data_IF_185622961800
#
_entry.id   IF_185622961800
#
_cell.length_a   1.000
_cell.length_b   1.000
_cell.length_c   1.000
_cell.angle_alpha   90.00
_cell.angle_beta   90.00
_cell.angle_gamma   90.00
#
_symmetry.space_group_name_H-M   'P 1'
#
loop_
_entity.id
_entity.type
_entity.pdbx_description
1 polymer ?
#
# COMPACT_ATOMS: atom_id res chain seq x y z
N UNK A 1 19.70 12.08 3.31
CA UNK A 1 19.84 11.09 3.60
C UNK A 1 21.26 10.21 4.23
N UNK A 2 21.48 10.39 5.40
CA UNK A 2 23.20 10.49 6.30
C UNK A 2 23.45 8.82 5.32
N UNK A 3 24.81 9.18 4.75
CA UNK A 3 25.68 7.96 3.87
C UNK A 3 25.91 7.09 4.94
N UNK A 4 24.68 5.89 4.87
CA UNK A 4 25.40 4.58 4.86
C UNK A 4 26.38 3.92 4.41
N UNK A 5 27.69 3.83 5.25
CA UNK A 5 28.90 3.28 4.46
C UNK A 5 28.58 1.92 4.92
N UNK A 6 28.47 0.98 4.04
CA UNK A 6 28.58 -0.56 4.17
C UNK A 6 29.77 -0.79 3.81
N UNK A 7 30.36 -1.57 4.58
CA UNK A 7 31.44 -2.44 4.13
C UNK A 7 31.43 -4.29 4.15
N UNK A 8 31.67 -4.99 3.45
CA UNK A 8 31.08 -6.22 3.67
C UNK A 8 32.53 -7.11 4.84
N UNK A 9 31.37 -6.89 5.86
CA UNK A 9 32.16 -8.05 6.92
C UNK A 9 31.67 -9.32 6.78
N UNK A 10 32.42 -10.20 6.81
CA UNK A 10 32.26 -11.81 6.37
C UNK A 10 31.70 -12.21 7.69
N UNK A 11 30.56 -13.01 7.62
CA UNK A 11 30.24 -14.24 8.86
C UNK A 11 29.22 -14.93 8.21
N UNK A 12 29.79 -16.18 8.10
CA UNK A 12 28.94 -17.09 7.88
C UNK A 12 27.36 -18.02 8.75
N UNK A 13 26.24 -17.58 8.27
CA UNK A 13 25.20 -18.71 8.61
C UNK A 13 24.26 -19.17 7.89
N UNK A 14 24.30 -20.28 7.90
CA UNK A 14 23.54 -21.03 6.70
C UNK A 14 21.91 -21.36 7.37
N UNK A 15 20.99 -20.79 6.87
CA UNK A 15 19.61 -21.61 6.40
C UNK A 15 18.84 -21.18 5.38
N UNK A 16 18.17 -21.71 4.88
CA UNK A 16 17.02 -21.59 3.84
C UNK A 16 16.12 -22.53 3.58
N UNK A 17 14.63 -21.36 3.39
CA UNK A 17 13.29 -22.34 2.66
C UNK A 17 13.67 -21.13 1.35
N UNK A 18 13.44 -21.74 0.52
CA UNK A 18 12.75 -21.70 -0.97
C UNK A 18 11.52 -22.41 -1.60
N UNK A 19 10.33 -21.47 -1.90
CA UNK A 19 9.16 -22.21 -2.77
C UNK A 19 9.82 -22.99 -3.99
N UNK A 20 9.19 -23.95 -4.49
CA UNK A 20 10.03 -24.58 -5.88
C UNK A 20 8.50 -24.86 -6.59
N UNK A 21 8.22 -24.31 -7.94
CA UNK A 21 7.09 -25.10 -8.77
C UNK A 21 7.93 -25.17 -10.45
N UNK A 22 9.07 -25.55 -10.52
CA UNK A 22 9.56 -26.08 -11.64
C UNK A 22 9.86 -27.64 -12.35
N UNK A 23 9.28 -28.11 -13.04
CA UNK A 23 9.63 -29.35 -13.07
C UNK A 23 10.96 -30.36 -13.92
N UNK A 24 10.91 -28.65 -14.54
CA UNK A 24 12.82 -29.85 -15.22
C UNK A 24 13.71 -29.52 -13.81
N UNK A 25 13.66 -28.26 -13.14
CA UNK A 25 14.63 -28.14 -11.93
C UNK A 25 14.12 -29.55 -10.83
N UNK A 26 13.35 -29.87 -10.93
CA UNK A 26 12.80 -31.27 -9.47
C UNK A 26 13.57 -32.35 -10.23
N UNK A 27 13.48 -32.66 -11.21
CA UNK A 27 14.15 -33.85 -12.25
C UNK A 27 15.45 -33.61 -12.37
N UNK A 28 16.12 -32.86 -12.66
CA UNK A 28 17.64 -32.54 -12.94
C UNK A 28 18.19 -32.66 -12.14
N UNK A 29 19.18 -34.19 -12.04
CA UNK A 29 20.44 -33.73 -11.27
C UNK A 29 21.51 -32.09 -10.72
N UNK A 30 21.41 -31.73 -9.50
CA UNK A 30 21.88 -30.91 -9.22
C UNK A 30 23.39 -30.16 -9.74
N UNK A 31 24.00 -31.24 -9.95
CA UNK A 31 25.67 -31.36 -10.76
C UNK A 31 25.17 -30.85 -11.74
N UNK A 32 24.34 -31.26 -12.53
CA UNK A 32 23.89 -30.94 -14.62
C UNK A 32 23.58 -29.46 -14.47
N UNK A 33 22.35 -28.94 -13.01
CA UNK A 33 22.43 -27.65 -12.95
C UNK A 33 23.13 -26.81 -13.01
N UNK A 34 24.12 -27.00 -12.23
CA UNK A 34 25.21 -26.36 -11.40
C UNK A 34 25.88 -26.17 -12.63
N UNK A 35 26.50 -26.95 -14.04
CA UNK A 35 27.30 -26.71 -14.78
C UNK A 35 26.85 -26.03 -15.61
N UNK A 36 25.28 -26.08 -16.20
CA UNK A 36 24.28 -25.21 -16.51
C UNK A 36 24.44 -23.67 -16.37
N UNK A 37 24.86 -23.09 -14.72
CA UNK A 37 24.57 -22.14 -14.39
C UNK A 37 25.66 -21.81 -14.63
N UNK A 38 26.86 -22.14 -14.27
CA UNK A 38 28.33 -22.15 -14.61
C UNK A 38 28.66 -21.70 -15.57
N UNK A 39 27.93 -22.53 -16.35
CA UNK A 39 28.30 -22.20 -18.15
C UNK A 39 27.29 -20.74 -18.91
N UNK A 40 26.41 -20.26 -18.00
CA UNK A 40 24.94 -19.35 -18.38
C UNK A 40 26.14 -18.11 -17.58
N UNK A 41 26.62 -18.37 -16.11
CA UNK A 41 27.46 -16.80 -15.60
C UNK A 41 28.61 -16.92 -16.71
N UNK A 42 29.31 -17.18 -17.14
CA UNK A 42 30.29 -17.07 -17.43
C UNK A 42 30.13 -16.38 -19.08
N UNK A 43 28.86 -17.15 -19.94
CA UNK A 43 28.83 -16.33 -21.00
C UNK A 43 28.10 -14.96 -20.93
N UNK A 44 27.32 -14.63 -19.86
CA UNK A 44 27.04 -13.70 -19.55
C UNK A 44 27.93 -12.11 -18.91
N UNK A 45 29.18 -13.01 -18.23
CA UNK A 45 29.85 -12.08 -17.83
C UNK A 45 31.31 -12.10 -18.87
N UNK A 46 31.17 -12.64 -19.74
CA UNK A 46 31.73 -12.35 -21.05
C UNK A 46 31.02 -11.35 -21.99
N UNK A 47 29.63 -11.13 -22.13
CA UNK A 47 28.91 -10.45 -22.61
C UNK A 47 28.99 -8.58 -21.71
N UNK A 48 29.45 -8.96 -20.67
CA UNK A 48 29.07 -7.51 -19.46
C UNK A 48 27.62 -7.73 -19.03
N UNK A 49 26.90 -8.67 -19.42
CA UNK A 49 25.72 -8.69 -18.66
C UNK A 49 25.56 -8.86 -17.13
N UNK A 50 26.06 -8.34 -16.31
CA UNK A 50 26.58 -8.65 -14.80
C UNK A 50 25.09 -8.94 -14.25
N UNK A 51 24.18 -8.21 -14.25
CA UNK A 51 22.51 -8.44 -13.77
C UNK A 51 22.42 -10.18 -14.02
N UNK A 52 22.24 -10.61 -15.13
CA UNK A 52 21.75 -12.35 -15.21
C UNK A 52 23.31 -13.21 -14.98
N UNK A 53 24.86 -12.51 -15.22
CA UNK A 53 25.99 -13.20 -14.54
C UNK A 53 25.55 -13.11 -13.36
N UNK A 54 25.17 -12.18 -12.44
CA UNK A 54 25.24 -12.42 -10.97
C UNK A 54 23.46 -13.45 -10.18
N UNK A 55 22.71 -13.30 -10.85
CA UNK A 55 21.50 -14.95 -11.18
C UNK A 55 22.33 -15.60 -10.88
N UNK A 56 22.78 -15.94 -11.80
CA UNK A 56 23.00 -17.23 -12.49
C UNK A 56 24.34 -17.80 -11.23
N UNK A 57 25.04 -16.94 -11.29
CA UNK A 57 25.89 -17.21 -9.96
C UNK A 57 25.05 -17.42 -8.35
N UNK A 58 24.20 -17.01 -8.37
CA UNK A 58 22.99 -16.93 -7.11
C UNK A 58 22.64 -18.46 -7.07
N UNK A 59 22.11 -18.76 -8.19
CA UNK A 59 21.97 -20.12 -8.86
C UNK A 59 22.96 -21.53 -8.59
N UNK A 60 23.57 -21.06 -9.32
CA UNK A 60 24.84 -22.00 -9.18
C UNK A 60 25.03 -22.34 -7.33
N UNK A 61 25.07 -21.56 -6.69
CA UNK A 61 25.35 -21.52 -5.42
C UNK A 61 24.41 -22.66 -4.47
N UNK A 62 23.50 -22.55 -4.78
CA UNK A 62 21.80 -22.95 -4.57
C UNK A 62 22.28 -24.93 -5.10
N UNK A 63 23.22 -24.95 -5.72
CA UNK A 63 23.10 -26.19 -6.35
C UNK A 63 24.68 -27.12 -6.01
N UNK A 64 25.28 -25.95 -5.24
CA UNK A 64 26.86 -26.70 -4.62
C UNK A 64 26.73 -26.85 -3.45
N UNK A 65 25.85 -25.40 -2.68
CA UNK A 65 26.09 -25.63 -1.27
C UNK A 65 25.28 -26.21 -0.18
N UNK A 66 25.52 -27.28 0.85
CA UNK A 66 24.67 -27.87 1.67
C UNK A 66 24.15 -28.84 0.90
N UNK A 67 22.88 -29.43 1.55
CA UNK A 67 22.29 -30.57 1.05
C UNK A 67 21.27 -30.72 0.68
N UNK A 68 21.18 -31.94 -0.69
CA UNK A 68 19.40 -32.00 -0.96
C UNK A 68 18.63 -33.43 -0.50
N UNK A 69 17.12 -33.12 -0.99
CA UNK A 69 16.51 -34.38 -0.53
C UNK A 69 16.55 -34.93 -2.13
N UNK A 70 17.03 -36.81 -1.84
CA UNK A 70 17.12 -37.10 -3.15
C UNK A 70 15.57 -38.11 -2.72
N UNK A 71 14.79 -38.26 -4.04
CA UNK A 71 13.67 -39.21 -3.79
C UNK A 71 13.12 -40.07 -4.61
N UNK A 72 12.69 -40.81 -4.86
CA UNK A 72 12.37 -41.53 -6.13
C UNK A 72 10.76 -41.38 -6.32
N UNK A 73 9.89 -40.35 -7.44
CA UNK A 73 8.50 -41.08 -7.88
C UNK A 73 8.58 -42.22 -8.23
N UNK A 74 7.67 -43.26 -7.61
CA UNK A 74 7.01 -44.39 -8.18
C UNK A 74 6.55 -44.12 -9.46
N UNK A 75 5.72 -43.23 -9.66
CA UNK A 75 4.81 -43.12 -10.55
C UNK A 75 5.69 -42.89 -12.00
N UNK A 76 6.16 -41.50 -11.69
CA UNK A 76 6.87 -40.96 -12.60
C UNK A 76 8.65 -41.77 -12.87
N UNK A 77 8.36 -42.77 -12.04
CA UNK A 77 10.03 -43.40 -11.94
C UNK A 77 11.26 -42.68 -12.42
N UNK A 78 11.22 -41.72 -11.63
CA UNK A 78 12.12 -40.35 -11.85
C UNK A 78 12.63 -39.96 -10.56
N UNK A 79 14.28 -39.81 -10.16
CA UNK A 79 14.37 -39.26 -9.02
C UNK A 79 13.68 -37.63 -9.26
N UNK A 80 13.47 -37.20 -7.87
CA UNK A 80 13.35 -36.07 -7.51
C UNK A 80 13.94 -35.09 -6.58
N UNK A 81 14.61 -34.16 -6.96
CA UNK A 81 15.50 -33.08 -6.07
C UNK A 81 14.81 -31.87 -4.81
N UNK A 82 14.63 -32.15 -3.44
CA UNK A 82 14.04 -31.39 -3.36
C UNK A 82 14.87 -30.14 -1.79
N UNK A 83 15.19 -29.14 -1.99
CA UNK A 83 16.09 -28.17 -1.71
C UNK A 83 15.49 -27.52 -0.09
N UNK A 84 14.11 -28.08 -0.23
CA UNK A 84 13.46 -27.86 1.44
C UNK A 84 12.86 -28.48 2.04
N UNK A 85 12.44 -29.00 3.50
CA UNK A 85 11.84 -30.14 4.08
C UNK A 85 10.28 -29.66 3.76
N UNK A 86 10.09 -28.65 3.66
CA UNK A 86 8.61 -28.24 3.14
C UNK A 86 8.25 -28.72 2.65
N UNK A 87 8.97 -28.73 1.31
CA UNK A 87 8.54 -28.83 -0.51
C UNK A 87 8.64 -30.48 -0.37
N UNK A 88 9.50 -31.37 0.44
CA UNK A 88 9.78 -32.63 0.21
C UNK A 88 8.07 -33.16 0.87
N UNK A 89 7.86 -33.03 2.37
CA UNK A 89 6.95 -33.37 3.06
C UNK A 89 5.52 -32.86 2.22
N UNK A 90 5.44 -31.62 1.95
CA UNK A 90 4.28 -31.51 0.42
C UNK A 90 4.27 -32.13 -0.53
N UNK A 91 5.10 -32.84 -1.26
CA UNK A 91 5.20 -34.15 -2.20
C UNK A 91 5.08 -35.17 -1.83
N UNK A 92 5.60 -35.35 -0.73
CA UNK A 92 5.55 -36.56 -0.54
C UNK A 92 3.85 -36.61 0.46
N UNK A 93 3.27 -36.02 1.24
CA UNK A 93 2.13 -36.19 1.82
C UNK A 93 0.89 -36.98 0.72
N UNK A 94 0.68 -36.66 -0.75
CA UNK A 94 -0.12 -36.67 -1.82
C UNK A 94 0.11 -38.23 -3.14
N UNK A 95 1.44 -37.90 -2.80
CA UNK A 95 2.38 -39.11 -3.91
C UNK A 95 3.31 -40.03 -3.69
N UNK A 96 3.26 -40.68 -4.85
CA UNK A 96 3.44 -42.49 -4.13
C UNK A 96 5.04 -42.09 -4.37
N UNK A 97 5.65 -42.05 -3.11
CA UNK A 97 6.99 -42.22 -3.44
C UNK A 97 7.94 -43.47 -2.75
N UNK A 98 9.41 -43.12 -2.77
CA UNK A 98 10.21 -44.45 -2.04
C UNK A 98 10.38 -43.19 -0.82
N UNK A 99 11.35 -44.08 -0.45
CA UNK A 99 12.27 -43.62 1.41
C UNK A 99 13.21 -42.38 0.31
N UNK A 100 12.56 -40.78 1.09
CA UNK A 100 13.77 -39.80 0.86
C UNK A 100 14.95 -40.31 1.65
N UNK A 101 16.28 -39.85 0.80
CA UNK A 101 17.57 -39.83 1.39
C UNK A 101 18.20 -38.25 1.34
N UNK A 102 18.72 -37.88 2.24
CA UNK A 102 19.69 -36.82 2.16
C UNK A 102 20.93 -36.99 1.67
N UNK A 103 21.54 -35.77 0.55
CA UNK A 103 22.62 -35.86 -0.24
C UNK A 103 23.50 -34.41 -0.33
N UNK A 104 24.76 -35.07 0.19
CA UNK A 104 25.43 -33.85 0.55
C UNK A 104 25.96 -33.53 -1.21
N UNK A 105 25.74 -32.04 -1.46
CA UNK A 105 25.83 -31.31 -3.14
C UNK A 105 27.73 -30.94 -2.63
N UNK A 106 28.33 -31.22 -4.00
CA UNK A 106 29.99 -31.40 -4.63
C UNK A 106 29.82 -30.46 -5.01
N UNK A 107 30.32 -29.15 -4.59
CA UNK A 107 31.04 -28.08 -4.51
C UNK A 107 32.43 -28.19 -6.27
N UNK A 108 32.13 -27.65 -7.02
CA UNK A 108 33.01 -27.99 -8.22
C UNK A 108 33.31 -26.58 -8.80
N UNK A 109 32.36 -25.54 -8.68
CA UNK A 109 32.87 -23.86 -9.32
C UNK A 109 32.94 -23.32 -8.58
N UNK A 110 32.23 -22.99 -6.89
CA UNK A 110 32.22 -22.14 -6.31
C UNK A 110 33.31 -21.48 -5.63
N UNK A 111 33.90 -22.77 -5.52
CA UNK A 111 35.41 -22.41 -4.34
C UNK A 111 36.50 -21.72 -5.54
N UNK A 112 36.27 -22.03 -6.78
CA UNK A 112 37.33 -21.48 -7.59
C UNK A 112 36.90 -19.97 -7.62
N UNK A 113 35.49 -19.26 -7.83
CA UNK A 113 35.18 -18.26 -8.63
C UNK A 113 35.40 -17.18 -6.82
N UNK A 114 35.21 -17.19 -6.08
CA UNK A 114 35.50 -17.00 -4.57
C UNK A 114 35.41 -15.14 -4.93
N UNK A 115 37.19 -15.04 -5.10
CA UNK A 115 37.72 -14.17 -5.17
C UNK A 115 37.34 -13.39 -6.05
N UNK A 116 36.57 -13.98 -7.59
CA UNK A 116 36.19 -13.12 -8.53
C UNK A 116 34.68 -12.47 -8.33
N UNK A 117 34.18 -13.48 -8.14
CA UNK A 117 32.66 -12.74 -7.15
C UNK A 117 32.77 -11.96 -6.39
N UNK A 118 34.13 -11.83 -5.66
CA UNK A 118 34.04 -10.67 -4.13
C UNK A 118 34.53 -9.99 -4.97
N UNK A 119 35.49 -9.63 -5.65
CA UNK A 119 35.85 -8.34 -6.45
C UNK A 119 34.93 -7.49 -7.58
N UNK A 120 33.71 -8.71 -7.98
CA UNK A 120 32.75 -8.14 -9.01
C UNK A 120 31.97 -7.40 -8.11
N UNK A 121 31.00 -8.46 -6.86
CA UNK A 121 30.57 -7.93 -5.40
C UNK A 121 30.92 -6.28 -5.06
N UNK A 122 32.24 -6.48 -4.93
CA UNK A 122 32.95 -5.12 -4.49
C UNK A 122 32.51 -3.91 -5.51
N UNK A 123 32.91 -4.24 -6.89
CA UNK A 123 32.54 -3.16 -7.80
C UNK A 123 31.22 -2.27 -8.04
N UNK A 124 30.39 -3.34 -8.35
CA UNK A 124 29.00 -3.15 -8.33
C UNK A 124 28.51 -2.62 -7.31
N UNK A 125 29.24 -3.16 -5.99
CA UNK A 125 28.61 -2.32 -4.94
C UNK A 125 29.10 -0.47 -4.83
N UNK A 126 30.22 -0.21 -5.33
CA UNK A 126 31.10 1.05 -5.71
C UNK A 126 30.15 1.98 -6.49
N UNK A 127 29.80 1.18 -7.52
CA UNK A 127 28.74 1.65 -8.87
C UNK A 127 27.09 1.86 -8.28
N UNK A 128 27.06 1.10 -7.21
CA UNK A 128 25.43 1.40 -6.95
C UNK A 128 25.56 2.58 -6.19
N UNK A 129 26.10 2.69 -5.13
CA UNK A 129 26.43 3.65 -4.01
C UNK A 129 27.05 4.88 -5.16
N UNK A 130 27.90 5.27 -5.98
CA UNK A 130 27.87 6.19 -7.18
C UNK A 130 27.08 6.86 -8.20
N UNK A 131 25.93 5.38 -8.59
CA UNK A 131 24.57 6.00 -8.87
C UNK A 131 23.64 6.81 -7.94
N UNK A 132 23.49 6.25 -7.00
CA UNK A 132 22.79 6.41 -6.15
C UNK A 132 23.10 7.99 -5.31
N UNK A 133 24.17 8.48 -5.26
CA UNK A 133 24.79 9.53 -5.43
C UNK A 133 24.17 10.80 -6.48
N UNK A 134 24.55 10.16 -7.36
CA UNK A 134 24.33 10.94 -8.94
C UNK A 134 22.50 10.67 -9.05
N UNK A 135 21.59 10.36 -8.14
CA UNK A 135 20.15 10.01 -7.94
C UNK A 135 19.60 9.49 -9.81
N UNK A 136 20.42 8.14 -9.82
CA UNK A 136 20.55 7.37 -10.95
C UNK A 136 19.62 6.29 -10.47
N UNK A 137 18.80 6.41 -9.55
CA UNK A 137 17.80 5.20 -8.83
C UNK A 137 17.78 4.01 -9.44
N UNK A 138 17.26 3.77 -10.81
CA UNK A 138 17.04 2.48 -11.34
C UNK A 138 18.16 2.36 -11.48
N UNK A 139 19.19 2.60 -11.83
CA UNK A 139 20.55 2.05 -12.33
C UNK A 139 20.95 1.45 -10.60
N UNK A 140 21.30 2.00 -9.95
CA UNK A 140 21.43 1.85 -8.39
C UNK A 140 20.92 0.54 -7.76
N UNK A 141 19.47 0.70 -7.69
CA UNK A 141 18.67 -0.57 -7.38
C UNK A 141 18.76 -1.59 -8.13
N UNK A 142 18.98 -1.88 -9.56
CA UNK A 142 19.72 -3.17 -10.28
C UNK A 142 20.89 -3.07 -9.52
N UNK A 143 21.75 -2.49 -9.77
CA UNK A 143 23.39 -2.75 -8.48
C UNK A 143 23.22 -3.29 -7.85
N UNK A 144 21.94 -2.52 -6.79
CA UNK A 144 22.09 -3.68 -5.40
C UNK A 144 21.89 -4.49 -5.41
N UNK A 145 20.83 -4.96 -6.36
CA UNK A 145 20.39 -6.37 -6.44
C UNK A 145 21.03 -7.47 -7.36
N UNK A 146 22.13 -6.79 -8.21
CA UNK A 146 23.80 -7.67 -8.25
C UNK A 146 24.56 -7.70 -7.53
N UNK A 147 24.74 -6.70 -6.29
CA UNK A 147 25.29 -6.88 -5.21
C UNK A 147 24.72 -8.23 -4.17
N UNK A 148 23.36 -8.17 -4.12
CA UNK A 148 22.55 -9.12 -3.22
C UNK A 148 23.00 -10.45 -4.01
N UNK A 149 22.74 -10.86 -5.60
CA UNK A 149 22.64 -12.09 -5.71
C UNK A 149 24.52 -12.33 -5.46
N UNK A 150 25.35 -11.94 -6.08
CA UNK A 150 26.75 -12.09 -5.54
C UNK A 150 27.38 -12.35 -4.12
N UNK A 151 26.63 -11.60 -3.32
CA UNK A 151 26.79 -11.97 -1.72
C UNK A 151 25.84 -13.87 -1.52
N UNK A 152 24.94 -13.36 -2.06
CA UNK A 152 24.12 -15.06 -1.55
C UNK A 152 24.83 -15.85 -2.43
N UNK A 153 26.13 -15.80 -3.64
CA UNK A 153 26.92 -16.68 -4.23
C UNK A 153 28.45 -17.03 -3.42
N UNK A 154 28.36 -16.03 -3.02
CA UNK A 154 29.40 -16.24 -2.05
C UNK A 154 28.87 -17.05 -0.75
N UNK A 155 27.68 -17.19 -0.13
CA UNK A 155 26.82 -17.73 1.14
C UNK A 155 26.76 -17.07 1.84
N UNK A 156 27.22 -15.56 1.75
CA UNK A 156 26.41 -14.77 2.88
C UNK A 156 25.28 -14.30 2.32
N UNK A 157 23.76 -14.10 3.08
CA UNK A 157 22.66 -13.63 3.42
C UNK A 157 22.52 -12.34 4.00
N UNK A 158 22.57 -11.45 3.14
CA UNK A 158 22.43 -9.78 3.43
C UNK A 158 21.22 -9.26 2.34
N UNK A 159 19.98 -9.61 2.92
CA UNK A 159 18.51 -9.16 2.32
C UNK A 159 18.75 -7.58 2.42
N UNK A 160 19.68 -6.48 3.04
CA UNK A 160 19.53 -5.54 3.45
C UNK A 160 20.06 -4.50 1.72
N UNK A 161 20.89 -5.67 1.01
CA UNK A 161 20.86 -4.99 -0.11
C UNK A 161 19.76 -5.26 -1.37
N UNK A 162 18.76 -5.76 -1.44
CA UNK A 162 17.55 -5.94 -1.40
C UNK A 162 16.39 -4.83 -0.81
N UNK A 163 16.61 -5.01 0.25
CA UNK A 163 15.73 -3.86 0.88
C UNK A 163 16.58 -2.14 0.39
N UNK A 164 17.91 -1.80 0.30
CA UNK A 164 18.43 -0.21 -0.82
C UNK A 164 17.46 -0.52 -1.80
N UNK A 165 17.52 -1.69 -2.87
CA UNK A 165 17.33 -1.77 -4.14
C UNK A 165 15.44 -1.27 -4.59
N UNK A 166 14.87 -1.81 -3.45
CA UNK A 166 13.65 -1.22 -3.16
C UNK A 166 12.98 0.03 -2.73
N UNK A 167 14.34 0.79 -2.14
CA UNK A 167 14.22 1.93 -1.59
C UNK A 167 14.62 2.87 -2.94
N UNK A 168 15.40 2.35 -3.80
CA UNK A 168 15.81 2.53 -4.80
C UNK A 168 14.80 3.13 -6.36
N UNK A 169 14.43 2.03 -6.17
CA UNK A 169 13.31 1.52 -7.49
C UNK A 169 11.70 2.68 -6.57
N UNK A 170 11.44 3.02 -5.22
CA UNK A 170 10.89 3.54 -5.17
C UNK A 170 10.79 5.30 -5.55
N UNK A 171 12.24 5.58 -5.09
CA UNK A 171 12.80 6.71 -5.21
C UNK A 171 12.53 7.00 -7.20
N UNK A 172 12.91 6.08 -7.61
CA UNK A 172 12.33 6.21 -9.25
C UNK A 172 11.40 6.30 -9.89
N UNK A 173 10.39 6.30 -8.78
CA UNK A 173 8.70 6.36 -9.13
C UNK A 173 8.11 4.45 -9.71
N UNK A 174 8.91 3.82 -9.86
CA UNK A 174 9.03 2.19 -10.25
C UNK A 174 8.38 1.70 -8.71
N UNK A 175 7.23 1.85 -8.22
CA UNK A 175 6.46 1.22 -7.37
C UNK A 175 5.98 -0.09 -7.29
N UNK A 176 5.90 -0.58 -8.47
CA UNK A 176 5.68 -2.17 -8.75
C UNK A 176 6.64 -2.87 -8.39
N UNK A 177 7.88 -2.41 -8.81
CA UNK A 177 9.23 -3.28 -8.64
C UNK A 177 9.56 -2.86 -7.20
N UNK A 178 9.62 -2.25 -6.43
CA UNK A 178 10.05 -1.88 -4.92
C UNK A 178 8.62 -2.43 -4.15
N UNK A 179 7.23 -2.34 -4.43
CA UNK A 179 6.51 -3.34 -3.97
C UNK A 179 6.89 -5.13 -4.00
N UNK A 180 7.08 -5.40 -5.02
CA UNK A 180 7.43 -6.99 -5.14
C UNK A 180 8.70 -7.23 -4.38
N UNK A 181 10.01 -6.34 -4.50
CA UNK A 181 10.93 -6.77 -3.71
C UNK A 181 10.33 -6.65 -1.51
N UNK A 182 9.53 -5.39 -1.85
CA UNK A 182 9.41 -5.28 -0.28
C UNK A 182 8.19 -6.67 0.51
N UNK A 183 7.45 -7.51 -0.53
CA UNK A 183 7.01 -8.58 -0.36
C UNK A 183 7.86 -9.76 -0.18
N UNK A 184 8.52 -9.36 -0.61
CA UNK A 184 9.31 -11.42 -0.43
C UNK A 184 10.02 -10.87 0.88
N UNK A 185 10.61 -9.63 1.14
CA UNK A 185 11.34 -9.04 2.24
C UNK A 185 10.44 -9.34 3.42
N UNK A 186 8.98 -8.91 3.46
CA UNK A 186 7.80 -9.14 4.28
C UNK A 186 7.81 -11.00 4.42
N UNK A 187 7.43 -11.81 3.64
CA UNK A 187 7.52 -13.19 3.53
C UNK A 187 8.61 -13.58 4.52
N UNK A 188 9.93 -13.08 4.07
CA UNK A 188 11.20 -13.96 5.00
C UNK A 188 11.28 -13.29 6.36
N UNK A 189 10.17 -12.17 7.01
CA UNK A 189 10.02 -11.99 8.17
C UNK A 189 11.73 -10.97 8.59
N UNK A 190 11.68 -9.78 7.05
CA UNK A 190 13.01 -9.22 6.96
C UNK A 190 12.93 -8.36 7.97
N UNK A 191 14.12 -8.37 9.07
CA UNK A 191 14.26 -6.80 10.18
C UNK A 191 15.42 -6.05 10.15
N UNK A 192 15.95 -6.21 8.79
CA UNK A 192 17.74 -5.08 8.36
C UNK A 192 18.30 -5.40 9.14
N UNK A 193 18.33 -6.15 10.46
CA UNK A 193 19.05 -6.68 11.70
C UNK A 193 20.19 -7.80 10.86
N UNK A 194 21.33 -7.41 11.00
CA UNK A 194 22.63 -8.15 10.57
C UNK A 194 23.92 -8.04 11.37
N UNK A 195 25.28 -8.99 11.35
CA UNK A 195 26.05 -8.65 12.58
C UNK A 195 26.66 -7.37 12.16
N UNK A 196 26.42 -6.82 11.20
CA UNK A 196 26.98 -5.11 10.78
C UNK A 196 26.01 -4.44 10.36
N UNK A 197 24.93 -4.94 10.67
CA UNK A 197 23.69 -3.88 11.12
C UNK A 197 22.62 -4.18 12.26
N UNK A 198 22.86 -2.84 13.27
CA UNK A 198 21.70 -3.31 14.41
C UNK A 198 20.67 -2.73 14.18
N UNK A 199 20.15 -1.82 12.92
CA UNK A 199 19.04 -0.82 12.93
C UNK A 199 17.88 -1.91 12.34
N UNK A 200 16.57 -1.54 13.33
CA UNK A 200 15.35 -2.34 12.87
C UNK A 200 14.91 -1.53 11.83
N UNK A 201 14.65 -2.76 10.56
CA UNK A 201 14.08 -1.90 9.93
C UNK A 201 12.93 -2.24 9.19
N UNK A 202 11.68 -3.22 10.26
CA UNK A 202 10.87 -3.81 9.75
C UNK A 202 9.66 -3.09 9.67
N UNK A 203 9.32 -2.37 10.10
CA UNK A 203 8.55 -1.03 10.47
C UNK A 203 8.96 -0.32 9.07
N UNK A 204 9.78 0.65 8.75
CA UNK A 204 10.45 1.31 7.91
C UNK A 204 10.35 0.87 6.49
N UNK A 205 9.98 -0.72 6.54
CA UNK A 205 9.54 -1.48 5.08
C UNK A 205 8.72 -1.38 4.62
N UNK A 206 7.29 -1.65 5.65
CA UNK A 206 5.84 -1.71 5.22
C UNK A 206 5.71 0.00 5.49
N UNK A 207 6.30 0.54 5.73
CA UNK A 207 6.21 1.91 5.86
C UNK A 207 6.38 2.70 4.36
N UNK A 208 7.77 1.97 3.78
CA UNK A 208 8.43 2.51 2.19
C UNK A 208 7.25 1.91 1.71
N UNK A 209 6.52 0.73 1.69
CA UNK A 209 5.59 -0.27 0.76
C UNK A 209 4.17 0.42 0.56
N UNK A 210 3.71 0.90 1.92
CA UNK A 210 2.68 1.43 1.94
C UNK A 210 2.56 3.01 0.93
N UNK A 211 3.66 3.79 0.97
CA UNK A 211 4.01 4.91 0.20
C UNK A 211 3.61 4.55 -1.15
N UNK A 212 4.21 3.97 -1.31
CA UNK A 212 4.62 3.61 -2.85
C UNK A 212 3.34 3.10 -3.54
N UNK A 213 1.76 2.13 -2.72
CA UNK A 213 0.70 2.37 -2.83
C UNK A 213 0.07 3.17 -3.04
N UNK A 214 0.33 4.11 -1.43
CA UNK A 214 -0.51 5.62 -1.86
C UNK A 214 -0.39 6.40 -3.41
N UNK A 215 0.80 6.24 -3.35
CA UNK A 215 1.69 7.01 -4.90
C UNK A 215 1.13 6.42 -5.96
N UNK A 216 1.02 5.45 -6.38
CA UNK A 216 0.49 4.30 -7.31
C UNK A 216 -1.28 4.47 -7.41
N UNK A 217 -1.54 4.84 -6.33
CA UNK A 217 -3.34 4.70 -5.77
C UNK A 217 -3.52 3.27 -6.24
N UNK A 218 -3.07 2.42 -5.65
CA UNK A 218 -2.94 0.94 -5.89
C UNK A 218 -3.19 0.06 -4.50
N UNK A 219 -3.99 -0.67 -4.33
CA UNK A 219 -4.05 -1.58 -3.46
C UNK A 219 -3.29 -2.97 -3.40
N UNK A 220 -2.89 -3.41 -2.31
CA UNK A 220 -2.68 -4.90 -2.23
C UNK A 220 -2.57 -4.85 -0.71
N UNK A 221 -2.50 -6.37 -0.42
CA UNK A 221 -2.68 -7.30 0.86
C UNK A 221 -1.40 -6.61 1.94
N UNK A 222 -0.58 -6.47 1.65
CA UNK A 222 0.70 -5.81 2.57
C UNK A 222 -0.02 -5.03 3.56
N UNK A 223 -1.27 -3.81 2.91
CA UNK A 223 -1.79 -3.01 3.56
C UNK A 223 -2.48 -3.80 5.39
N UNK A 224 -3.20 -5.35 5.16
CA UNK A 224 -3.97 -5.62 6.21
C UNK A 224 -2.32 -6.59 7.03
N UNK A 225 -1.41 -6.50 6.35
CA UNK A 225 -0.11 -7.00 6.91
C UNK A 225 0.25 -6.25 7.68
N UNK A 226 0.54 -4.74 7.32
CA UNK A 226 0.76 -3.65 7.83
C UNK A 226 0.40 -3.41 9.19
N UNK A 227 -0.88 -3.12 9.04
CA UNK A 227 -2.26 -2.64 10.22
C UNK A 227 -2.35 -4.23 11.21
N UNK A 228 -2.06 -4.65 10.84
CA UNK A 228 -2.10 -5.97 12.02
C UNK A 228 -0.91 -6.64 12.77
N UNK A 229 -0.17 -6.16 11.82
CA UNK A 229 1.13 -6.16 12.46
C UNK A 229 1.53 -4.95 13.44
N UNK A 230 1.09 -3.59 13.38
CA UNK A 230 1.55 -2.47 13.76
C UNK A 230 0.24 -1.56 14.01
N UNK A 231 -0.62 -2.11 15.03
CA UNK A 231 -2.13 -1.88 14.85
C UNK A 231 -2.42 -0.43 15.84
N UNK A 232 -1.49 -0.11 16.19
CA UNK A 232 -1.45 1.33 17.05
C UNK A 232 -0.17 2.36 16.84
N UNK A 233 0.43 1.67 15.58
CA UNK A 233 1.14 2.69 14.79
C UNK A 233 0.47 3.92 13.92
N UNK A 234 0.13 5.34 14.13
CA UNK A 234 -0.83 6.02 13.77
C UNK A 234 -0.58 6.70 11.77
N UNK A 235 1.12 6.33 12.24
CA UNK A 235 1.60 6.78 10.72
C UNK A 235 0.91 5.26 9.80
N UNK A 236 1.48 4.15 10.16
CA UNK A 236 0.92 3.02 9.04
C UNK A 236 -0.76 3.02 8.98
N UNK A 237 -1.58 3.33 9.97
CA UNK A 237 -2.87 3.78 10.02
C UNK A 237 -3.46 4.81 8.93
N UNK A 238 -2.61 5.64 9.04
CA UNK A 238 -2.93 7.02 7.97
C UNK A 238 -2.37 6.60 6.57
N UNK A 239 -1.42 5.82 6.45
CA UNK A 239 -1.19 5.87 5.31
C UNK A 239 -2.17 4.57 4.60
N UNK A 240 -2.68 3.50 5.44
CA UNK A 240 -3.39 2.60 4.95
C UNK A 240 -4.67 3.02 4.27
N UNK A 241 -5.29 4.21 5.77
CA UNK A 241 -6.63 4.79 5.64
C UNK A 241 -6.57 5.48 4.21
N UNK A 242 -5.37 6.42 3.63
CA UNK A 242 -5.35 7.20 2.89
C UNK A 242 -4.94 6.03 1.36
N UNK A 243 -4.73 4.87 1.18
CA UNK A 243 -4.31 3.97 0.37
C UNK A 243 -5.80 3.38 0.14
N UNK A 244 -6.80 2.92 0.60
CA UNK A 244 -8.07 2.71 0.81
C UNK A 244 -9.05 4.06 -0.23
N UNK A 245 -8.99 5.17 0.28
CA UNK A 245 -9.49 5.96 -0.72
C UNK A 245 -8.98 6.28 -1.93
N UNK A 246 -7.28 6.40 -2.25
CA UNK A 246 -7.23 6.35 -3.32
C UNK A 246 -7.49 5.55 -4.32
N UNK A 247 -7.38 4.77 -3.87
CA UNK A 247 -7.55 3.26 -4.70
C UNK A 247 -8.53 2.83 -4.93
N UNK A 248 -10.30 3.19 -4.47
CA UNK A 248 -11.39 3.17 -4.67
C UNK A 248 -12.14 2.13 -3.44
N UNK A 249 -11.10 1.13 -2.27
CA UNK A 249 -11.46 0.42 -1.37
C UNK A 249 -12.44 0.71 -0.19
N UNK A 250 -13.67 1.45 -0.73
CA UNK A 250 -14.69 1.89 0.09
C UNK A 250 -15.03 0.60 1.12
N UNK A 251 -15.11 -0.79 1.23
CA UNK A 251 -15.48 -1.85 1.81
C UNK A 251 -14.50 -1.63 3.03
N UNK A 252 -13.17 -1.86 2.67
CA UNK A 252 -11.95 -2.02 3.47
C UNK A 252 -11.81 -0.39 4.41
N UNK A 253 -12.41 0.15 3.50
CA UNK A 253 -12.05 1.99 4.88
C UNK A 253 -13.03 1.86 5.70
N UNK A 254 -14.44 1.13 5.46
CA UNK A 254 -15.66 1.69 6.04
C UNK A 254 -15.77 0.57 7.07
N UNK A 255 -15.14 -0.77 6.64
CA UNK A 255 -14.65 -1.97 8.02
C UNK A 255 -13.82 -1.26 9.60
N UNK A 256 -12.67 -0.66 8.57
CA UNK A 256 -11.54 0.51 9.33
C UNK A 256 -11.96 0.91 10.33
N UNK A 257 -12.86 2.20 9.29
CA UNK A 257 -13.47 3.41 10.27
C UNK A 257 -14.45 2.53 11.59
N UNK A 258 -15.07 1.47 11.16
CA UNK A 258 -15.80 0.80 12.11
C UNK A 258 -15.30 0.66 13.26
N UNK A 259 -14.21 -0.73 13.12
CA UNK A 259 -13.35 -0.78 13.91
C UNK A 259 -12.46 0.59 14.51
N UNK A 260 -12.07 1.29 14.04
CA UNK A 260 -11.61 2.72 14.75
C UNK A 260 -12.73 3.10 15.66
N UNK A 261 -13.79 3.26 15.52
CA UNK A 261 -15.19 4.07 16.29
C UNK A 261 -15.32 3.17 17.63
N UNK A 262 -14.86 1.54 17.67
CA UNK A 262 -15.68 0.53 18.48
C UNK A 262 -13.94 0.84 19.46
N UNK A 263 -13.00 1.28 19.20
CA UNK A 263 -11.73 1.35 19.83
C UNK A 263 -11.63 3.06 20.43
N UNK A 264 -12.27 4.10 19.96
CA UNK A 264 -12.27 4.71 20.33
C UNK A 264 -13.58 5.99 19.91
N UNK A 265 -14.61 5.41 20.47
CA UNK A 265 -15.90 6.10 20.40
C UNK A 265 -15.74 7.47 20.56
N UNK A 266 -15.09 8.20 20.94
CA UNK A 266 -15.12 9.62 20.93
C UNK A 266 -14.23 10.44 20.03
N UNK A 267 -13.99 9.65 18.99
CA UNK A 267 -13.11 10.88 18.17
C UNK A 267 -14.12 11.22 16.90
N UNK A 268 -14.85 11.98 16.92
CA UNK A 268 -15.43 12.76 15.55
C UNK A 268 -14.60 12.82 14.37
N UNK A 269 -14.26 12.61 14.16
CA UNK A 269 -12.84 12.46 12.56
C UNK A 269 -13.54 11.02 12.10
N UNK A 270 -13.44 9.91 12.75
CA UNK A 270 -14.20 8.81 12.42
C UNK A 270 -15.21 9.03 11.97
N UNK A 271 -16.28 9.00 12.63
CA UNK A 271 -17.79 9.55 12.76
C UNK A 271 -18.25 10.39 11.25
N UNK A 272 -17.09 11.22 11.02
CA UNK A 272 -16.93 11.88 9.45
C UNK A 272 -16.58 11.36 8.77
N UNK A 273 -15.49 10.94 9.01
CA UNK A 273 -15.01 9.69 7.55
C UNK A 273 -15.89 8.48 7.30
N UNK A 274 -16.38 8.06 8.15
CA UNK A 274 -17.94 6.99 7.68
C UNK A 274 -19.03 8.07 7.28
N UNK A 275 -19.48 9.24 7.62
CA UNK A 275 -20.76 9.97 7.33
C UNK A 275 -20.14 10.14 5.75
N UNK A 276 -18.89 10.93 5.01
CA UNK A 276 -18.49 10.80 3.95
C UNK A 276 -18.42 9.72 3.29
N UNK A 277 -17.99 8.38 3.50
CA UNK A 277 -18.58 7.30 3.01
C UNK A 277 -19.76 6.55 2.59
N UNK A 278 -20.92 7.37 3.57
CA UNK A 278 -22.50 6.51 3.00
C UNK A 278 -22.89 7.81 2.21
N UNK A 279 -22.46 8.81 2.11
CA UNK A 279 -22.74 10.41 1.65
C UNK A 279 -23.60 10.04 0.48
N UNK A 280 -22.86 9.43 -0.77
CA UNK A 280 -23.45 9.29 -2.14
C UNK A 280 -24.17 8.06 -2.28
N UNK A 281 -24.21 6.88 -1.31
CA UNK A 281 -25.05 5.65 -1.09
C UNK A 281 -26.58 6.27 -0.81
N UNK A 282 -27.29 6.61 -1.37
CA UNK A 282 -28.80 6.72 -1.67
C UNK A 282 -29.52 5.74 -0.27
N UNK A 283 -29.17 4.67 0.04
CA UNK A 283 -30.25 3.89 0.54
C UNK A 283 -29.20 4.62 2.19
N UNK A 284 -28.32 4.96 2.44
CA UNK A 284 -27.17 5.16 3.23
C UNK A 284 -27.23 7.19 4.02
N UNK A 285 -28.19 7.50 2.74
CA UNK A 285 -28.33 8.98 3.23
C UNK A 285 -28.71 10.01 4.96
N UNK A 286 -29.96 8.93 5.39
CA UNK A 286 -30.23 9.34 6.57
C UNK A 286 -28.63 8.72 7.94
N UNK A 287 -28.32 7.60 7.31
CA UNK A 287 -27.43 7.23 8.27
C UNK A 287 -26.14 8.01 8.21
N UNK A 288 -25.69 8.28 6.67
CA UNK A 288 -24.39 9.79 6.86
C UNK A 288 -24.85 10.80 7.74
N UNK A 289 -25.96 11.57 7.59
CA UNK A 289 -26.63 12.40 8.18
C UNK A 289 -26.32 12.35 9.85
N UNK A 290 -26.81 11.66 10.53
CA UNK A 290 -26.89 10.71 11.65
C UNK A 290 -24.83 10.43 12.15
N UNK A 291 -24.10 10.08 11.32
CA UNK A 291 -22.55 10.47 11.50
C UNK A 291 -22.21 11.82 11.39
N UNK A 292 -22.60 12.26 10.69
CA UNK A 292 -22.17 13.48 10.60
C UNK A 292 -22.86 14.78 12.14
N UNK A 293 -24.08 14.38 12.83
CA UNK A 293 -24.60 14.83 13.68
C UNK A 293 -23.41 14.53 14.89
N UNK A 294 -23.28 13.15 15.15
CA UNK A 294 -22.58 12.30 16.10
C UNK A 294 -21.10 13.05 15.97
N UNK A 295 -20.70 13.14 15.15
CA UNK A 295 -19.26 13.96 14.75
C UNK A 295 -19.34 15.43 15.71
N UNK A 296 -20.23 16.15 14.71
CA UNK A 296 -20.74 17.64 15.89
C UNK A 296 -21.08 17.48 17.12
N UNK A 297 -21.45 16.93 17.66
CA UNK A 297 -22.02 16.45 19.03
C UNK A 297 -20.62 16.16 19.73
N UNK A 298 -19.68 15.42 19.05
CA UNK A 298 -17.84 15.39 19.71
C UNK A 298 -17.49 16.33 19.97
N UNK A 299 -17.21 16.66 18.52
CA UNK A 299 -16.64 18.17 18.10
C UNK A 299 -17.25 19.49 17.19
N UNK A 300 -18.01 20.25 18.45
CA UNK A 300 -18.80 21.29 18.51
C UNK A 300 -18.21 22.50 17.23
N UNK A 301 -17.09 22.19 16.40
CA UNK A 301 -16.06 23.32 16.29
C UNK A 301 -15.47 22.23 14.73
N UNK A 302 -16.24 21.30 14.82
CA UNK A 302 -15.84 20.61 13.22
C UNK A 302 -16.68 20.71 12.10
N UNK A 303 -16.08 21.93 11.36
CA UNK A 303 -16.80 22.61 10.25
C UNK A 303 -16.92 21.89 8.85
N UNK A 304 -16.35 20.99 8.82
CA UNK A 304 -16.59 20.09 7.64
C UNK A 304 -17.48 19.21 7.59
N UNK A 305 -17.85 18.58 8.90
CA UNK A 305 -18.79 17.76 9.86
C UNK A 305 -20.78 18.80 9.41
N UNK A 306 -20.33 19.97 9.60
CA UNK A 306 -21.46 20.97 9.37
C UNK A 306 -21.82 21.16 8.17
N UNK A 307 -20.59 21.51 7.21
CA UNK A 307 -20.94 21.11 5.67
C UNK A 307 -21.16 20.19 5.35
N UNK A 308 -21.02 19.03 5.43
CA UNK A 308 -21.39 17.75 4.85
C UNK A 308 -22.81 17.45 5.30
N UNK A 309 -23.35 17.82 6.48
CA UNK A 309 -24.62 17.55 7.10
C UNK A 309 -25.63 18.25 6.39
N UNK A 310 -25.25 19.80 5.82
CA UNK A 310 -25.83 20.95 5.47
C UNK A 310 -25.54 20.42 3.67
N UNK A 311 -25.06 19.54 2.99
CA UNK A 311 -24.98 19.53 1.84
C UNK A 311 -25.79 17.86 1.68
N UNK A 312 -25.62 17.08 2.55
CA UNK A 312 -26.52 16.04 2.89
C UNK A 312 -28.53 16.52 3.23
N UNK A 313 -28.46 17.06 3.71
CA UNK A 313 -29.69 17.81 4.09
C UNK A 313 -30.29 18.58 2.28
N UNK A 314 -29.74 18.98 2.21
CA UNK A 314 -29.89 19.88 0.80
C UNK A 314 -29.74 19.19 -0.28
N UNK A 315 -29.38 18.14 -0.53
CA UNK A 315 -29.30 16.75 -1.74
C UNK A 315 -30.67 17.00 -3.09
N UNK A 316 -31.63 16.61 -2.00
CA UNK A 316 -32.64 16.61 -2.97
C UNK A 316 -33.13 18.22 -3.38
N UNK A 317 -32.60 19.31 -3.00
CA UNK A 317 -33.03 20.67 -3.18
C UNK A 317 -33.33 20.53 -5.12
N UNK A 318 -32.14 20.12 -5.27
CA UNK A 318 -31.58 20.43 -6.80
C UNK A 318 -32.96 19.54 -7.30
N UNK A 319 -33.15 18.18 -7.68
CA UNK A 319 -34.59 17.39 -8.15
C UNK A 319 -35.80 18.30 -8.03
N UNK A 320 -35.98 18.74 -6.68
CA UNK A 320 -37.29 19.44 -6.17
C UNK A 320 -36.94 20.65 -7.24
N UNK A 321 -36.13 21.68 -7.39
CA UNK A 321 -36.09 22.78 -7.99
C UNK A 321 -35.73 22.32 -9.61
N UNK A 322 -35.94 21.64 -9.75
CA UNK A 322 -35.50 21.06 -11.66
C UNK A 322 -37.38 20.83 -11.62
N UNK A 323 -37.80 19.90 -10.75
CA UNK A 323 -39.26 19.52 -10.57
C UNK A 323 -40.16 20.76 -10.48
N UNK A 324 -39.70 21.75 -9.99
CA UNK A 324 -40.89 23.26 -9.88
C UNK A 324 -40.69 24.00 -11.19
N UNK A 325 -39.44 23.84 -11.72
CA UNK A 325 -38.92 24.84 -13.04
C UNK A 325 -40.04 24.38 -13.92
N UNK A 326 -40.28 22.69 -14.49
CA UNK A 326 -40.86 22.19 -15.10
C UNK A 326 -42.67 22.03 -14.86
N UNK A 327 -42.78 23.01 -13.88
CA UNK A 327 -44.44 22.87 -13.87
C UNK A 327 -44.76 24.17 -12.97
N UNK A 328 -44.08 25.24 -13.79
CA UNK A 328 -44.55 26.75 -14.05
C UNK A 328 -45.97 27.26 -14.62
N UNK A 329 -46.67 26.39 -14.89
CA UNK A 329 -48.06 26.65 -15.92
C UNK A 329 -48.89 26.87 -14.93
N UNK A 330 -49.99 27.48 -15.62
CA UNK A 330 -51.29 27.93 -14.73
C UNK A 330 -52.23 27.19 -14.74
N UNK A 331 -52.44 25.58 -14.98
CA UNK A 331 -52.52 24.82 -14.66
C UNK A 331 -53.14 24.05 -13.10
N UNK A 332 -54.84 24.03 -12.70
CA UNK A 332 -54.28 23.69 -11.57
C UNK A 332 -52.96 22.29 -10.79
N UNK A 333 -52.90 21.36 -11.23
CA UNK A 333 -52.11 20.21 -11.57
C UNK A 333 -50.55 20.84 -11.22
N UNK A 334 -50.12 21.76 -12.34
CA UNK A 334 -49.04 22.47 -11.97
C UNK A 334 -48.69 23.17 -10.77
N UNK A 335 -49.63 24.16 -10.20
CA UNK A 335 -49.39 24.91 -8.85
C UNK A 335 -49.62 24.21 -8.11
N UNK A 336 -50.85 22.95 -7.94
CA UNK A 336 -50.42 22.49 -6.94
C UNK A 336 -48.90 21.66 -6.54
N UNK A 337 -48.61 20.75 -8.07
CA UNK A 337 -47.19 20.20 -7.93
C UNK A 337 -45.85 21.17 -7.56
N UNK A 338 -46.23 22.59 -8.09
CA UNK A 338 -45.59 23.83 -7.64
C UNK A 338 -45.32 24.24 -5.89
N UNK A 339 -46.93 24.16 -5.54
CA UNK A 339 -46.92 24.33 -4.01
C UNK A 339 -46.42 23.32 -2.98
N UNK A 340 -46.35 21.95 -3.48
CA UNK A 340 -46.30 20.82 -2.91
C UNK A 340 -44.37 20.75 -2.46
N UNK A 341 -43.77 21.47 -3.67
CA UNK A 341 -42.25 21.09 -3.88
C UNK A 341 -41.87 22.91 -3.19
N UNK A 342 -42.45 23.46 -2.98
CA UNK A 342 -42.13 25.17 -2.20
C UNK A 342 -41.86 24.46 -0.72
N UNK A 343 -43.29 23.27 -0.23
CA UNK A 343 -43.57 23.38 0.56
C UNK A 343 -42.11 22.46 1.51
N UNK A 344 -42.04 21.03 0.37
CA UNK A 344 -40.31 20.32 0.83
C UNK A 344 -39.28 21.25 0.76
N UNK A 345 -38.95 22.32 0.00
CA UNK A 345 -38.03 23.42 -0.19
C UNK A 345 -37.68 24.08 1.68
N UNK A 346 -38.57 24.47 1.54
CA UNK A 346 -38.85 25.36 2.93
C UNK A 346 -38.65 24.35 3.89
N UNK A 347 -39.18 23.00 4.64
CA UNK A 347 -38.62 22.40 5.20
C UNK A 347 -37.58 21.61 5.46
N UNK A 348 -36.28 21.02 3.73
CA UNK A 348 -34.99 21.11 4.03
C UNK A 348 -34.44 22.52 4.48
N UNK A 349 -34.40 23.86 4.03
CA UNK A 349 -34.03 24.97 4.62
C UNK A 349 -34.30 25.09 5.67
N UNK A 350 -35.38 24.84 6.15
CA UNK A 350 -35.99 24.76 7.76
C UNK A 350 -34.57 24.11 9.20
N UNK A 351 -34.26 22.91 8.30
CA UNK A 351 -33.52 21.81 9.60
C UNK A 351 -32.17 22.35 8.72
N UNK A 352 -31.38 22.80 7.61
CA UNK A 352 -30.37 23.07 7.80
C UNK A 352 -30.11 24.70 7.82
N UNK A 353 -30.69 25.76 8.22
CA UNK A 353 -30.44 26.68 8.50
C UNK A 353 -29.77 26.83 10.42
N UNK A 354 -29.59 26.31 11.23
CA UNK A 354 -29.49 26.33 12.23
C UNK A 354 -28.01 25.68 11.96
N UNK A 355 -27.59 25.00 11.35
CA UNK A 355 -26.27 24.69 11.26
C UNK A 355 -25.32 25.22 10.44
N UNK A 356 -25.86 26.11 9.06
CA UNK A 356 -25.76 27.26 8.14
C UNK A 356 -25.10 28.21 9.57
N UNK A 357 -25.89 28.61 10.51
CA UNK A 357 -26.02 29.55 11.62
C UNK A 357 -24.57 29.60 12.38
N UNK A 358 -24.67 27.99 12.62
CA UNK A 358 -22.95 27.18 13.62
C UNK A 358 -21.36 27.31 12.33
N UNK A 359 -21.83 27.05 11.26
CA UNK A 359 -20.87 27.06 10.18
C UNK A 359 -20.41 28.80 10.17
N UNK A 360 -21.36 29.52 10.14
CA UNK A 360 -20.69 31.26 10.52
C UNK A 360 -20.13 31.62 11.90
N UNK A 361 -20.67 31.29 12.64
CA UNK A 361 -20.04 31.63 14.06
C UNK A 361 -18.57 30.83 14.44
N UNK A 362 -18.65 29.82 13.32
CA UNK A 362 -17.44 29.26 13.33
C UNK A 362 -15.96 30.35 12.23
N UNK A 363 -16.87 30.67 11.44
CA UNK A 363 -16.31 30.88 10.45
C UNK A 363 -16.65 32.37 9.58
N UNK A 364 -16.89 33.25 10.49
CA UNK A 364 -17.82 34.87 9.86
C UNK A 364 -17.46 35.18 8.85
N UNK A 365 -16.36 35.47 8.01
CA UNK A 365 -15.89 35.74 7.24
C UNK A 365 -15.80 34.64 5.38
N UNK A 366 -16.45 33.27 5.91
CA UNK A 366 -16.75 32.41 4.77
C UNK A 366 -18.00 32.85 3.86
N UNK A 367 -17.65 33.29 3.13
CA UNK A 367 -18.47 34.22 1.97
C UNK A 367 -19.71 32.73 1.28
N UNK A 368 -18.80 31.40 1.05
CA UNK A 368 -19.78 30.45 0.85
C UNK A 368 -20.92 30.11 1.68
N UNK A 369 -20.75 29.81 3.15
CA UNK A 369 -21.31 29.79 4.32
C UNK A 369 -22.63 31.50 4.05
N UNK A 370 -22.12 32.54 4.10
CA UNK A 370 -23.06 33.77 4.57
C UNK A 370 -23.81 33.92 2.95
N UNK A 371 -23.37 33.44 1.81
CA UNK A 371 -23.94 32.96 0.61
C UNK A 371 -25.44 31.93 0.58
N UNK A 372 -24.71 30.84 1.72
CA UNK A 372 -26.09 29.72 1.67
C UNK A 372 -26.59 30.03 3.03
N UNK A 373 -26.49 31.28 3.75
CA UNK A 373 -27.24 31.54 4.54
C UNK A 373 -28.29 32.62 4.39
N UNK A 374 -28.03 33.43 3.02
CA UNK A 374 -28.78 34.85 2.62
C UNK A 374 -29.88 33.63 1.73
N UNK A 375 -29.78 32.44 0.78
CA UNK A 375 -30.33 31.65 -0.07
C UNK A 375 -31.20 30.73 1.06
N UNK A 376 -31.14 30.50 2.14
CA UNK A 376 -31.88 29.87 3.09
C UNK A 376 -33.37 30.69 3.22
N UNK A 377 -32.87 32.06 3.94
CA UNK A 377 -33.32 32.51 4.50
C UNK A 377 -34.38 33.33 3.28
N UNK A 378 -33.72 33.47 2.09
CA UNK A 378 -35.02 33.60 0.97
C UNK A 378 -35.62 32.90 0.66
N UNK A 379 -35.57 31.46 0.87
CA UNK A 379 -36.02 30.07 0.82
C UNK A 379 -37.26 30.38 1.95
N UNK A 380 -37.49 30.83 3.03
CA UNK A 380 -37.86 30.61 4.35
C UNK A 380 -38.75 32.14 4.32
N UNK A 381 -38.40 32.71 3.60
CA UNK A 381 -38.95 34.30 3.38
C UNK A 381 -39.03 34.91 4.73
N UNK A 382 -37.71 34.68 5.54
CA UNK A 382 -37.71 35.23 6.62
C UNK A 382 -36.50 36.81 5.94
N UNK A 383 -37.05 37.90 6.16
CA UNK A 383 -36.29 38.73 5.16
C UNK A 383 -35.28 39.61 6.59
N UNK A 384 -35.74 39.39 7.77
CA UNK A 384 -34.87 40.13 8.69
C UNK A 384 -33.59 38.94 8.67
N UNK A 385 -34.01 37.92 8.48
CA UNK A 385 -32.13 37.16 8.46
C UNK A 385 -31.44 37.19 7.30
N UNK A 386 -32.31 37.78 6.28
CA UNK A 386 -31.76 37.34 5.10
C UNK A 386 -30.86 38.82 4.53
N UNK A 387 -31.38 40.01 5.17
CA UNK A 387 -30.71 41.06 5.27
C UNK A 387 -29.74 41.44 6.00
N UNK A 388 -29.86 40.51 6.96
CA UNK A 388 -28.59 40.58 8.12
C UNK A 388 -27.33 39.67 7.14
N UNK A 389 -27.41 38.98 6.58
CA UNK A 389 -26.31 38.25 5.77
C UNK A 389 -25.93 38.91 4.37
N UNK A 390 -26.94 39.90 3.85
CA UNK A 390 -26.53 40.48 3.14
C UNK A 390 -25.89 41.65 2.94
N UNK A 391 -25.86 42.45 4.75
CA UNK A 391 -25.12 43.23 4.80
C UNK A 391 -23.86 42.75 5.43
N UNK A 392 -24.07 41.62 5.92
CA UNK A 392 -22.37 40.87 6.47
C UNK A 392 -21.40 40.79 5.16
N UNK A 393 -22.22 39.91 3.73
CA UNK A 393 -21.43 39.53 2.59
C UNK A 393 -20.75 40.92 1.91
N UNK A 394 -21.73 42.05 2.20
CA UNK A 394 -21.22 43.62 1.57
C UNK A 394 -19.65 43.85 2.39
N UNK A 395 -20.03 43.77 3.57
CA UNK A 395 -18.72 44.36 4.87
C UNK A 395 -17.45 43.60 4.65
N UNK A 396 -17.43 42.13 3.87
CA UNK A 396 -16.08 41.49 3.17
C UNK A 396 -15.54 41.71 2.55
N UNK A 397 -16.08 42.81 1.54
CA UNK A 397 -16.21 43.25 0.28
C UNK A 397 -15.02 44.84 0.32
N UNK A 398 -14.90 45.42 1.42
CA UNK A 398 -14.60 46.84 1.84
C UNK A 398 -13.36 46.44 2.51
#
# INVERSE_FOLDING_TARGET
>A
MKKLLFSLGLVLAMSTSFAQTNTEELTTEPTVLAEKYNKSAKENLAKGDVTKASQDLAKLSKYENGKVWQVKNKDSKKDEFYYSQADLDKATASGNYAKAKEVALQPKYGFLLQSEVSNLANKELDAANKAMDAKQFTEAGTKFLNVFNLVEALGTKEDIYKYQAAICFYNAADYDKSLTILKELAAKGFTGKSANQTKDYNRDMYVLALNGLYNAKKYDTIVEEATTKYPKDADINNIATGIYQVSGNSDKMTKRIEEAIKINPNDAQNYYNLGVLYLDDASKAEESKNLFKKAIELNPKHFESYNNLVLAILQPDKEIVETMNNNLGTSKKEKEIYNANEVKRKALFTEAAPYLEKMYEIQPENRQVIRNLIQAYKTLGNDQKENFYRDAEKKLVK
#
